data_IF_425598385092
#
_entry.id   IF_425598385092
#
_cell.length_a   1.000
_cell.length_b   1.000
_cell.length_c   1.000
_cell.angle_alpha   90.00
_cell.angle_beta   90.00
_cell.angle_gamma   90.00
#
_symmetry.space_group_name_H-M   'P 1'
#
loop_
_entity.id
_entity.type
_entity.pdbx_description
1 polymer ?
#
# COMPACT_ATOMS: atom_id res chain seq x y z
N UNK A 1 11.93 5.24 -5.53
CA UNK A 1 12.88 4.73 -4.68
C UNK A 1 12.99 3.42 -4.55
N UNK A 2 11.84 2.29 -4.53
CA UNK A 2 11.89 1.10 -4.48
C UNK A 2 13.13 0.35 -5.44
N UNK A 3 13.36 1.04 -6.45
CA UNK A 3 14.63 0.53 -7.62
C UNK A 3 15.82 0.26 -6.87
N UNK A 4 15.84 0.87 -5.68
CA UNK A 4 17.40 0.58 -4.85
C UNK A 4 17.14 -0.80 -4.22
N UNK A 5 16.14 -1.20 -3.71
CA UNK A 5 15.85 -1.76 -2.72
C UNK A 5 16.29 -3.05 -3.51
N UNK A 6 15.74 -3.47 -4.88
CA UNK A 6 15.80 -4.68 -5.69
C UNK A 6 17.28 -4.65 -6.12
N UNK A 7 17.87 -3.36 -6.57
CA UNK A 7 19.27 -3.63 -7.09
C UNK A 7 20.37 -3.88 -5.34
N UNK A 8 19.74 -3.72 -4.26
CA UNK A 8 20.97 -3.79 -3.23
C UNK A 8 20.50 -5.23 -2.61
N UNK A 9 19.41 -5.87 -2.37
CA UNK A 9 18.91 -6.63 -1.62
C UNK A 9 18.51 -7.97 -2.93
N UNK A 10 18.02 -7.67 -3.88
CA UNK A 10 17.57 -8.26 -4.75
C UNK A 10 16.07 -8.76 -4.86
N UNK A 11 15.40 -9.21 -6.16
CA UNK A 11 13.99 -8.85 -6.88
C UNK A 11 13.03 -9.58 -5.54
N UNK A 12 14.17 -11.06 -4.93
CA UNK A 12 12.85 -11.45 -4.09
C UNK A 12 12.52 -10.85 -3.03
N UNK A 13 13.91 -9.81 -2.31
CA UNK A 13 13.66 -8.89 -0.80
C UNK A 13 12.61 -8.19 -1.61
N UNK A 14 12.38 -7.75 -2.87
CA UNK A 14 11.61 -6.70 -3.58
C UNK A 14 10.36 -7.10 -3.18
N UNK A 15 9.64 -8.22 -3.65
CA UNK A 15 8.73 -9.06 -3.88
C UNK A 15 7.96 -8.86 -1.77
N UNK A 16 9.09 -9.63 -1.63
CA UNK A 16 8.80 -9.70 0.06
C UNK A 16 7.93 -8.29 0.71
N UNK A 17 8.91 -6.87 0.14
CA UNK A 17 7.95 -5.47 0.94
C UNK A 17 6.81 -5.58 0.32
N UNK A 18 6.65 -5.94 -1.45
CA UNK A 18 5.76 -5.67 -1.73
C UNK A 18 4.56 -6.28 -1.33
N UNK A 19 4.82 -7.54 -0.65
CA UNK A 19 3.77 -8.78 0.08
C UNK A 19 3.40 -7.64 1.26
N UNK A 20 4.71 -7.77 1.92
CA UNK A 20 4.20 -6.91 3.08
C UNK A 20 3.43 -5.62 3.39
N UNK A 21 3.47 -4.71 2.20
CA UNK A 21 2.99 -3.72 2.16
C UNK A 21 1.59 -3.86 1.74
N UNK A 22 0.92 -5.15 0.84
CA UNK A 22 0.15 -5.61 0.35
C UNK A 22 -1.05 -5.76 1.84
N UNK A 23 -0.03 -6.45 2.58
CA UNK A 23 -1.04 -7.29 3.64
C UNK A 23 -1.56 -5.93 4.40
N UNK A 24 -0.25 -5.40 4.70
CA UNK A 24 -0.87 -3.75 5.38
C UNK A 24 -1.66 -2.92 4.52
N UNK A 25 -2.23 -2.97 4.09
CA UNK A 25 -2.98 -2.01 3.21
C UNK A 25 -4.44 -2.91 3.24
N UNK A 26 -4.25 -3.85 3.23
CA UNK A 26 -5.20 -5.20 3.34
C UNK A 26 -6.38 -4.81 4.55
N UNK A 27 -5.02 -5.26 5.63
CA UNK A 27 -5.96 -5.11 6.67
C UNK A 27 -6.11 -4.04 7.73
N UNK A 28 -5.76 -2.35 7.32
CA UNK A 28 -6.37 -1.93 7.17
C UNK A 28 -7.42 -0.89 6.90
N UNK A 29 -7.85 -1.31 5.40
CA UNK A 29 -8.97 -1.19 4.81
C UNK A 29 -10.36 -1.96 5.24
N UNK A 30 -11.07 -0.80 5.14
CA UNK A 30 -13.08 -1.85 5.26
C UNK A 30 -13.28 -3.05 4.36
N UNK A 31 -13.45 -4.09 4.35
CA UNK A 31 -14.25 -5.12 3.76
C UNK A 31 -14.67 -4.84 2.46
N UNK A 32 -15.43 -3.56 1.86
CA UNK A 32 -15.91 -3.50 1.03
C UNK A 32 -15.03 -2.13 -0.13
N UNK A 33 -13.84 -1.80 0.78
CA UNK A 33 -13.11 -1.18 -0.18
C UNK A 33 -11.78 -2.37 -0.62
N UNK A 34 -11.52 -1.60 -1.71
CA UNK A 34 -10.37 -2.32 -2.49
C UNK A 34 -9.47 -1.84 -2.62
N UNK A 35 -8.14 -2.91 -2.96
CA UNK A 35 -6.53 -2.42 -2.90
C UNK A 35 -6.56 -3.24 -4.29
N UNK A 36 -5.81 -2.89 -4.98
CA UNK A 36 -5.26 -3.25 -6.44
C UNK A 36 -3.50 -2.93 -6.81
N UNK A 37 -3.23 -3.72 -6.93
CA UNK A 37 -1.63 -3.93 -7.68
C UNK A 37 -1.28 -3.39 -9.20
N UNK A 38 -1.82 -2.03 -9.14
CA UNK A 38 -2.24 -1.30 -10.45
C UNK A 38 -0.90 -1.55 -11.23
N UNK A 39 0.22 -1.04 -10.91
CA UNK A 39 1.75 -1.46 -11.55
C UNK A 39 2.64 -2.08 -10.80
N UNK A 40 3.99 -2.29 -11.08
CA UNK A 40 5.46 -2.83 -10.44
C UNK A 40 5.23 -2.61 -9.25
N UNK A 41 5.19 -1.19 -9.04
CA UNK A 41 5.52 -0.89 -7.19
C UNK A 41 3.86 0.54 -6.66
N UNK A 42 3.31 0.06 -7.88
CA UNK A 42 2.11 1.11 -7.41
C UNK A 42 0.89 0.42 -7.13
N UNK A 43 0.20 1.06 -6.15
CA UNK A 43 -0.79 0.51 -5.59
C UNK A 43 -1.90 1.55 -5.51
N UNK A 44 -3.51 1.17 -6.04
CA UNK A 44 -4.57 1.80 -6.05
C UNK A 44 -5.74 1.19 -5.27
N UNK A 45 -6.28 1.84 -4.33
CA UNK A 45 -7.29 2.17 -3.37
C UNK A 45 -9.19 2.88 -3.81
N UNK A 46 -9.54 1.53 -3.80
CA UNK A 46 -11.27 2.39 -4.10
C UNK A 46 -11.69 2.27 -3.34
N UNK A 47 -12.62 3.43 -1.96
CA UNK A 47 -12.89 3.49 -1.09
C UNK A 47 -14.69 4.12 -1.65
N UNK A 48 -15.05 3.18 -1.91
CA UNK A 48 -16.86 3.82 -2.46
C UNK A 48 -17.65 4.32 -0.96
N UNK A 49 -18.40 5.37 -1.08
CA UNK A 49 -19.09 5.92 -0.15
C UNK A 49 -18.61 6.38 1.03
N UNK A 50 -17.01 7.18 0.25
CA UNK A 50 -16.06 7.93 1.14
C UNK A 50 -16.22 9.42 0.35
N UNK A 51 -15.98 10.21 1.03
CA UNK A 51 -15.78 11.47 0.78
C UNK A 51 -14.01 12.35 0.56
N UNK A 52 -13.80 13.19 -0.21
CA UNK A 52 -12.62 13.89 0.22
C UNK A 52 -11.81 13.75 1.55
N UNK A 53 -12.48 13.91 2.31
CA UNK A 53 -12.01 14.02 3.17
C UNK A 53 -11.86 12.94 4.33
N UNK A 54 -12.99 12.21 4.22
CA UNK A 54 -12.61 10.27 4.52
C UNK A 54 -11.28 9.76 3.81
N UNK A 55 -11.31 9.78 2.62
CA UNK A 55 -10.34 9.63 1.84
C UNK A 55 -9.27 9.78 2.66
N UNK A 56 -8.97 11.13 2.34
CA UNK A 56 -7.62 12.11 2.74
C UNK A 56 -7.14 11.10 4.22
N UNK A 57 -8.58 11.17 5.52
CA UNK A 57 -7.96 10.14 6.45
C UNK A 57 -7.14 8.97 6.25
N UNK A 58 -8.04 8.00 5.53
CA UNK A 58 -7.48 6.98 5.56
C UNK A 58 -6.23 6.67 5.25
N UNK A 59 -6.10 7.46 3.81
CA UNK A 59 -5.11 7.54 2.93
C UNK A 59 -3.69 7.99 3.84
N UNK A 60 -4.05 8.83 4.80
CA UNK A 60 -2.39 9.49 5.67
C UNK A 60 -2.48 8.16 7.00
N UNK A 61 -3.41 7.59 7.37
CA UNK A 61 -3.36 6.84 7.96
C UNK A 61 -2.52 5.52 7.92
N UNK A 62 -2.34 4.93 6.56
CA UNK A 62 -2.27 3.85 5.77
C UNK A 62 -0.62 4.17 5.71
N UNK A 63 -0.12 5.80 5.00
CA UNK A 63 0.78 6.51 5.08
C UNK A 63 1.85 6.15 6.24
N UNK A 64 1.21 6.60 7.48
CA UNK A 64 1.77 6.67 8.86
C UNK A 64 1.89 4.91 9.14
N UNK A 65 1.38 3.97 8.52
CA UNK A 65 1.54 2.94 9.55
C UNK A 65 2.95 1.77 8.54
N UNK A 66 2.81 2.26 6.97
CA UNK A 66 3.83 1.66 6.26
C UNK A 66 4.80 2.74 6.44
N UNK A 67 5.08 3.96 7.12
CA UNK A 67 6.56 4.77 7.52
C UNK A 67 6.96 4.18 8.56
N UNK A 68 6.68 3.50 9.33
CA UNK A 68 6.56 2.90 10.57
C UNK A 68 7.09 1.06 10.63
N UNK A 69 6.55 0.77 9.27
CA UNK A 69 6.80 -1.02 9.27
C UNK A 69 8.34 -0.99 8.72
#
# INVERSE_FOLDING_TARGET
HFKSVNDTYGHQAGDIVLQSVAGILQSHVRPFDKVYRYGGEEFLICLPNADMKQCARVLERLRRVIEAS
#
